data_IF_607470204726
#
_entry.id   IF_607470204726
#
_cell.length_a   1.000
_cell.length_b   1.000
_cell.length_c   1.000
_cell.angle_alpha   90.00
_cell.angle_beta   90.00
_cell.angle_gamma   90.00
#
_symmetry.space_group_name_H-M   'P 1'
#
loop_
_entity.id
_entity.type
_entity.pdbx_description
1 polymer ?
#
# COMPACT_ATOMS: atom_id res chain seq x y z
N UNK A 1 -21.66 -12.32 12.53
CA UNK A 1 -21.45 -12.69 11.17
C UNK A 1 -20.61 -14.20 10.89
N UNK A 2 -19.60 -14.14 10.79
CA UNK A 2 -18.60 -15.79 10.95
C UNK A 2 -18.37 -16.34 12.30
N UNK A 3 -19.01 -15.63 13.29
CA UNK A 3 -18.91 -15.69 14.64
C UNK A 3 -20.40 -15.50 15.46
N UNK A 4 -21.36 -14.97 14.86
CA UNK A 4 -22.64 -14.81 15.45
C UNK A 4 -22.62 -13.77 16.19
N UNK A 5 -21.52 -12.84 16.64
CA UNK A 5 -21.52 -11.58 17.17
C UNK A 5 -22.46 -10.07 16.83
N UNK A 6 -22.22 -10.44 15.47
CA UNK A 6 -23.20 -8.95 14.22
C UNK A 6 -24.33 -9.84 14.09
N UNK A 7 -25.57 -9.29 13.76
CA UNK A 7 -26.32 -9.20 12.27
C UNK A 7 -26.23 -9.00 11.02
N UNK A 8 -26.32 -9.42 10.09
CA UNK A 8 -26.24 -8.90 8.91
C UNK A 8 -27.02 -7.19 8.43
N UNK A 9 -27.72 -7.02 9.36
CA UNK A 9 -28.27 -5.80 9.53
C UNK A 9 -27.39 -4.82 10.11
N UNK A 10 -26.58 -4.75 11.73
CA UNK A 10 -25.85 -4.36 12.06
C UNK A 10 -25.13 -3.81 11.68
N UNK A 11 -24.04 -4.46 10.56
CA UNK A 11 -22.82 -4.97 9.83
C UNK A 11 -23.72 -3.91 9.01
N UNK A 12 -24.67 -3.98 7.93
CA UNK A 12 -24.69 -2.83 6.82
C UNK A 12 -24.64 -1.64 7.91
N UNK A 13 -25.17 -1.39 8.82
CA UNK A 13 -25.79 0.46 9.75
C UNK A 13 -24.17 0.68 9.93
N UNK A 14 -23.28 -0.23 9.97
CA UNK A 14 -22.15 0.17 10.64
C UNK A 14 -21.32 0.62 9.65
N UNK A 15 -21.70 -0.37 8.71
CA UNK A 15 -20.56 0.06 7.42
C UNK A 15 -21.19 1.65 6.75
N UNK A 16 -22.59 1.41 6.46
CA UNK A 16 -23.17 2.45 6.09
C UNK A 16 -22.69 4.46 7.05
N UNK A 17 -22.99 3.64 8.11
CA UNK A 17 -22.40 4.77 9.51
C UNK A 17 -20.92 5.42 8.80
N UNK A 18 -20.06 5.02 9.30
CA UNK A 18 -18.55 5.32 8.93
C UNK A 18 -17.99 5.75 7.46
N UNK A 19 -19.04 5.29 6.47
CA UNK A 19 -18.81 5.79 5.35
C UNK A 19 -19.60 6.93 4.99
N UNK A 20 -20.77 7.41 5.31
CA UNK A 20 -21.61 8.51 5.64
C UNK A 20 -20.15 9.70 6.73
N UNK A 21 -19.56 9.55 7.28
CA UNK A 21 -19.21 10.29 8.49
C UNK A 21 -17.56 10.10 7.70
N UNK A 22 -17.25 9.30 6.83
CA UNK A 22 -15.61 9.81 6.03
C UNK A 22 -16.12 9.99 4.61
N UNK A 23 -17.17 10.42 4.24
CA UNK A 23 -17.70 11.08 3.13
C UNK A 23 -17.95 12.67 3.35
N UNK A 24 -18.88 12.85 4.67
CA UNK A 24 -18.57 14.13 5.27
C UNK A 24 -17.10 14.70 5.10
N UNK A 25 -16.13 14.15 6.27
CA UNK A 25 -14.80 14.72 5.83
C UNK A 25 -14.25 14.71 4.58
N UNK A 26 -14.41 13.84 3.82
CA UNK A 26 -13.42 14.00 2.58
C UNK A 26 -14.24 15.22 2.34
N UNK A 27 -15.62 15.63 2.08
CA UNK A 27 -16.16 16.71 1.62
C UNK A 27 -15.75 18.06 2.29
N UNK A 28 -15.66 17.86 3.40
CA UNK A 28 -14.56 19.18 4.17
C UNK A 28 -13.99 19.12 4.08
N UNK A 29 -12.16 18.73 3.79
CA UNK A 29 -11.42 18.54 3.07
C UNK A 29 -11.18 18.90 1.59
N UNK A 30 -11.80 18.46 0.88
CA UNK A 30 -12.08 18.76 -0.52
C UNK A 30 -12.74 18.18 -1.12
N UNK A 31 -13.85 18.68 -2.47
CA UNK A 31 -14.16 17.94 -2.85
C UNK A 31 -14.17 16.94 -3.73
N UNK A 32 -13.11 17.29 -4.53
CA UNK A 32 -12.03 16.28 -5.32
C UNK A 32 -11.87 14.93 -4.29
N UNK A 33 -11.83 14.70 -2.59
CA UNK A 33 -11.64 14.00 -2.20
C UNK A 33 -12.83 12.97 -1.68
N UNK A 34 -13.99 13.60 -2.36
CA UNK A 34 -15.42 12.47 -2.50
C UNK A 34 -15.39 11.58 -3.57
N UNK A 35 -14.54 12.17 -4.69
CA UNK A 35 -14.69 11.33 -5.94
C UNK A 35 -13.96 10.45 -5.72
N UNK A 36 -12.34 10.52 -5.31
CA UNK A 36 -11.58 9.78 -4.98
C UNK A 36 -12.29 8.29 -4.15
N UNK A 37 -12.83 9.14 -2.72
CA UNK A 37 -13.35 8.01 -2.36
C UNK A 37 -14.40 6.88 -2.51
N UNK A 38 -15.75 8.01 -3.45
CA UNK A 38 -16.18 6.72 -4.38
C UNK A 38 -15.54 6.27 -5.25
N UNK A 39 -14.12 6.03 -5.77
CA UNK A 39 -14.16 5.44 -6.98
C UNK A 39 -13.07 4.43 -6.19
N UNK A 40 -12.85 4.60 -5.43
CA UNK A 40 -12.24 3.70 -4.37
C UNK A 40 -13.08 2.74 -3.75
N UNK A 41 -14.54 2.97 -2.95
CA UNK A 41 -15.31 2.47 -3.01
C UNK A 41 -15.41 1.38 -4.30
N UNK A 42 -16.23 1.71 -5.34
CA UNK A 42 -16.42 1.02 -6.16
C UNK A 42 -14.80 0.13 -6.88
N UNK A 43 -13.72 0.22 -7.07
CA UNK A 43 -12.71 -0.73 -7.40
C UNK A 43 -12.51 -1.51 -5.73
N UNK A 44 -13.40 -1.34 -4.33
CA UNK A 44 -13.04 -2.01 -4.09
C UNK A 44 -14.20 -3.58 -3.61
N UNK A 45 -15.44 -2.86 -4.46
CA UNK A 45 -16.51 -4.01 -5.17
C UNK A 45 -15.54 -4.92 -5.98
N UNK A 46 -14.67 -4.38 -7.27
CA UNK A 46 -14.06 -5.12 -8.11
C UNK A 46 -13.56 -6.06 -7.23
N UNK A 47 -12.71 -5.55 -6.53
CA UNK A 47 -11.74 -6.22 -5.98
C UNK A 47 -12.00 -7.26 -4.86
N UNK A 48 -13.08 -7.44 -4.58
CA UNK A 48 -13.32 -8.74 -3.80
C UNK A 48 -14.79 -9.26 -4.93
N UNK A 49 -15.23 -8.84 -5.95
CA UNK A 49 -15.54 -9.48 -7.13
C UNK A 49 -14.37 -10.77 -7.60
N UNK A 50 -13.62 -10.59 -8.06
CA UNK A 50 -12.48 -10.67 -8.58
C UNK A 50 -11.69 -12.01 -7.62
N UNK A 51 -12.29 -12.31 -6.98
CA UNK A 51 -11.59 -13.19 -5.68
C UNK A 51 -11.51 -14.44 -6.59
N UNK A 52 -12.31 -15.29 -6.93
CA UNK A 52 -12.17 -16.23 -7.69
C UNK A 52 -12.13 -16.10 -9.13
N UNK A 53 -11.59 -15.18 -9.97
CA UNK A 53 -11.64 -14.69 -11.13
C UNK A 53 -10.40 -14.02 -11.59
N UNK A 54 -9.50 -13.48 -11.03
CA UNK A 54 -7.98 -13.11 -11.46
C UNK A 54 -7.25 -12.92 -10.29
N UNK A 55 -5.94 -13.78 -10.74
CA UNK A 55 -4.98 -12.91 -9.66
C UNK A 55 -4.48 -11.80 -9.74
N UNK A 56 -4.79 -11.04 -10.45
CA UNK A 56 -4.43 -9.53 -10.77
C UNK A 56 -5.59 -8.33 -10.14
N UNK A 57 -6.32 -9.45 -9.03
CA UNK A 57 -7.31 -8.51 -8.23
C UNK A 57 -6.41 -7.24 -7.15
N UNK A 58 -4.90 -8.28 -6.66
CA UNK A 58 -3.88 -7.26 -6.55
C UNK A 58 -3.87 -5.35 -6.93
N UNK A 59 -3.53 -5.48 -8.38
CA UNK A 59 -3.57 -4.28 -8.73
C UNK A 59 -4.72 -3.38 -9.02
N UNK A 60 -5.44 -4.28 -8.05
CA UNK A 60 -6.95 -3.38 -8.17
C UNK A 60 -6.98 -2.97 -6.96
N UNK A 61 -6.52 -3.93 -5.26
CA UNK A 61 -6.30 -3.45 -4.38
C UNK A 61 -5.63 -2.38 -4.51
N UNK A 62 -4.01 -2.54 -5.11
CA UNK A 62 -3.04 -1.32 -5.11
C UNK A 62 -3.79 0.33 -5.57
N UNK A 63 -4.73 0.12 -6.59
CA UNK A 63 -5.86 1.60 -6.71
C UNK A 63 -6.17 1.68 -5.79
N UNK A 64 -7.27 0.80 -4.87
CA UNK A 64 -7.69 1.27 -4.02
C UNK A 64 -7.25 1.56 -2.76
N UNK A 65 -5.77 0.94 -2.19
CA UNK A 65 -5.09 1.41 -1.15
C UNK A 65 -4.47 2.56 -1.28
N UNK A 66 -4.20 3.28 -2.49
CA UNK A 66 -3.74 4.43 -3.33
C UNK A 66 -4.60 5.63 -2.93
N UNK A 67 -5.90 5.19 -3.42
CA UNK A 67 -7.11 6.41 -2.72
C UNK A 67 -6.72 7.02 -1.89
N UNK A 68 -6.36 6.70 -0.81
CA UNK A 68 -5.94 7.26 0.59
C UNK A 68 -4.88 8.44 0.35
N UNK A 69 -3.66 8.32 0.27
CA UNK A 69 -2.50 8.58 -0.17
C UNK A 69 -2.88 10.00 -1.22
N UNK A 70 -3.75 9.41 -2.47
CA UNK A 70 -3.65 10.48 -3.62
C UNK A 70 -4.90 11.64 -2.87
N UNK A 71 -5.81 11.35 -1.76
CA UNK A 71 -6.78 12.08 -1.86
C UNK A 71 -5.95 13.25 -0.42
N UNK A 72 -5.25 12.39 0.21
CA UNK A 72 -4.43 13.31 1.21
C UNK A 72 -3.84 14.24 0.63
N UNK A 73 -3.11 14.34 -0.51
CA UNK A 73 -2.29 14.82 -1.50
C UNK A 73 -3.33 16.54 -2.10
N UNK A 74 -4.57 16.10 -2.81
CA UNK A 74 -5.47 17.09 -3.06
C UNK A 74 -5.91 17.39 -1.76
N UNK A 75 -6.02 17.18 -1.13
CA UNK A 75 -6.51 18.24 0.41
C UNK A 75 -5.58 18.88 1.04
N UNK A 76 -4.33 18.67 0.64
CA UNK A 76 -3.21 19.56 1.10
C UNK A 76 -2.56 20.43 -0.33
N UNK A 77 -2.53 20.00 -1.62
CA UNK A 77 -2.55 21.08 -2.59
C UNK A 77 -3.39 20.35 -3.66
N UNK A 78 -4.61 21.12 -4.20
CA UNK A 78 -5.47 21.22 -5.22
C UNK A 78 -4.99 20.77 -6.32
N UNK A 79 -3.90 21.51 -6.69
CA UNK A 79 -3.05 21.15 -7.99
C UNK A 79 -1.80 20.75 -7.85
N UNK A 80 -1.80 19.37 -7.58
CA UNK A 80 -0.13 19.00 -7.07
C UNK A 80 0.64 18.29 -8.87
N UNK A 81 1.95 18.79 -8.49
CA UNK A 81 2.89 18.55 -9.80
C UNK A 81 2.21 17.22 -10.65
N UNK A 82 2.01 16.92 -11.61
CA UNK A 82 1.61 15.85 -12.10
C UNK A 82 2.40 14.51 -12.13
N UNK A 83 4.14 15.08 -12.16
CA UNK A 83 5.00 14.32 -11.87
C UNK A 83 5.20 13.60 -10.78
N UNK A 84 5.19 14.59 -9.81
CA UNK A 84 4.94 14.52 -8.38
C UNK A 84 3.74 13.61 -7.62
N UNK A 85 2.34 13.67 -7.91
CA UNK A 85 1.24 12.76 -7.51
C UNK A 85 1.54 11.59 -8.70
N UNK A 86 2.23 11.37 -9.76
CA UNK A 86 2.54 10.15 -10.59
C UNK A 86 3.69 8.84 -9.58
N UNK A 87 4.59 9.43 -9.59
CA UNK A 87 5.60 9.05 -8.79
C UNK A 87 5.70 8.32 -7.29
N UNK A 88 4.45 9.37 -6.50
CA UNK A 88 4.25 9.14 -5.79
C UNK A 88 3.18 7.93 -5.67
N UNK A 89 2.35 7.86 -6.40
CA UNK A 89 0.93 6.97 -6.72
C UNK A 89 1.62 5.38 -7.55
N UNK A 90 2.90 5.37 -7.79
CA UNK A 90 3.63 4.31 -8.49
C UNK A 90 4.25 3.53 -7.30
N UNK A 91 5.35 4.50 -6.60
CA UNK A 91 6.12 4.55 -5.29
C UNK A 91 5.21 3.49 -4.48
N UNK A 92 3.95 3.80 -3.99
CA UNK A 92 3.04 3.10 -2.93
C UNK A 92 2.18 2.12 -3.75
N UNK A 93 2.00 2.16 -5.08
CA UNK A 93 1.48 0.92 -5.29
C UNK A 93 2.31 0.24 -5.78
N UNK A 94 3.58 -0.38 -6.09
CA UNK A 94 4.03 -0.85 -5.98
C UNK A 94 4.91 -1.72 -4.76
N UNK A 95 4.62 -0.61 -3.55
CA UNK A 95 4.99 -1.37 -1.80
C UNK A 95 3.46 -1.60 -1.63
N UNK A 96 2.14 -1.28 -1.76
CA UNK A 96 0.97 -1.92 -1.92
C UNK A 96 1.16 -3.88 -2.40
N UNK A 97 1.40 -3.65 -3.14
CA UNK A 97 1.22 -5.29 -4.34
C UNK A 97 2.20 -5.87 -3.51
N UNK A 98 3.86 -5.47 -3.35
CA UNK A 98 5.15 -6.31 -3.59
C UNK A 98 4.82 -6.82 -2.26
N UNK A 99 4.71 -5.86 -0.71
CA UNK A 99 4.97 -5.38 0.70
C UNK A 99 3.89 -5.97 1.25
N UNK A 100 2.34 -5.87 1.23
CA UNK A 100 1.00 -6.07 1.56
C UNK A 100 0.21 -7.31 1.04
N UNK A 101 -0.01 -7.22 -0.47
CA UNK A 101 -0.88 -8.03 -0.98
C UNK A 101 -0.47 -9.38 -0.95
N UNK A 102 1.06 -9.35 -1.54
CA UNK A 102 1.73 -10.86 -1.98
C UNK A 102 1.71 -11.52 -0.89
N UNK A 103 2.42 -11.05 0.66
CA UNK A 103 2.77 -11.68 1.69
C UNK A 103 1.62 -12.32 2.18
N UNK A 104 1.09 -10.98 1.99
CA UNK A 104 -1.02 -11.45 3.03
C UNK A 104 -1.33 -12.67 1.92
N UNK A 105 -1.53 -13.13 1.31
CA UNK A 105 -1.99 -13.71 -0.18
C UNK A 105 -1.24 -15.49 0.14
N UNK A 106 -0.06 -14.96 0.17
CA UNK A 106 1.43 -15.72 0.65
C UNK A 106 0.66 -17.13 2.04
N UNK A 107 0.20 -16.17 2.74
CA UNK A 107 0.06 -16.78 3.99
C UNK A 107 -1.44 -17.43 4.11
N UNK A 108 -2.05 -17.04 3.44
CA UNK A 108 -3.10 -17.74 3.55
C UNK A 108 -3.42 -18.76 1.79
N UNK A 109 -2.22 -19.41 1.61
CA UNK A 109 -2.40 -19.87 0.14
C UNK A 109 -3.20 -21.16 0.43
N UNK A 110 -3.20 -22.04 1.77
CA UNK A 110 -3.67 -23.45 1.90
C UNK A 110 -5.07 -22.75 1.96
N UNK A 111 -5.38 -22.02 3.01
CA UNK A 111 -6.87 -21.20 2.85
C UNK A 111 -7.89 -21.33 1.30
N UNK A 112 -6.69 -20.18 1.26
CA UNK A 112 -7.13 -19.62 -1.04
C UNK A 112 -7.08 -20.99 -1.79
N UNK A 113 -6.52 -22.11 -1.50
CA UNK A 113 -6.60 -23.46 -2.74
C UNK A 113 -8.01 -24.25 -2.09
N UNK A 114 -8.40 -24.18 -1.14
CA UNK A 114 -9.44 -24.65 -0.45
C UNK A 114 -11.08 -23.64 -1.01
N UNK A 115 -11.05 -23.13 -1.03
CA UNK A 115 -11.90 -21.88 -1.23
C UNK A 115 -11.29 -21.24 -2.75
N UNK A 116 -10.70 -22.09 -3.73
CA UNK A 116 -10.65 -21.75 -5.01
C UNK A 116 -9.98 -20.27 -5.39
N UNK A 117 -9.92 -19.60 -4.44
CA UNK A 117 -9.16 -17.77 -4.70
C UNK A 117 -8.13 -18.11 -5.67
N UNK A 118 -8.09 -17.50 -6.55
CA UNK A 118 -7.04 -17.08 -7.27
C UNK A 118 -6.81 -15.99 -7.18
N UNK A 119 -5.45 -16.04 -6.22
CA UNK A 119 -4.32 -15.54 -5.72
C UNK A 119 -3.14 -15.19 -6.67
N UNK A 120 -1.82 -14.08 -6.80
CA UNK A 120 -0.77 -14.51 -6.88
C UNK A 120 -0.16 -15.70 -6.52
N UNK A 121 0.51 -15.99 -5.43
CA UNK A 121 1.17 -17.03 -4.84
C UNK A 121 -0.02 -18.64 -5.20
N UNK A 122 -1.25 -18.75 -5.31
CA UNK A 122 -2.10 -19.82 -5.85
C UNK A 122 -1.56 -20.02 -7.07
N UNK A 123 -1.63 -18.90 -8.22
CA UNK A 123 -1.47 -18.84 -9.66
C UNK A 123 -0.52 -19.38 -10.30
N UNK A 124 0.97 -18.11 -9.61
CA UNK A 124 2.19 -18.52 -10.33
C UNK A 124 2.93 -19.54 -9.50
N UNK A 125 2.67 -19.73 -8.25
CA UNK A 125 3.42 -20.22 -7.29
C UNK A 125 4.33 -19.48 -6.80
N UNK A 126 5.53 -19.74 -5.99
CA UNK A 126 5.67 -19.48 -4.67
C UNK A 126 7.32 -18.19 -4.78
N UNK A 127 8.01 -18.99 -6.55
CA UNK A 127 9.00 -18.63 -7.18
C UNK A 127 8.52 -17.07 -7.32
N UNK A 128 7.66 -17.20 -8.69
CA UNK A 128 7.49 -16.23 -9.72
C UNK A 128 6.75 -15.14 -8.49
N UNK A 129 6.04 -15.32 -7.03
CA UNK A 129 5.35 -14.12 -6.67
C UNK A 129 6.75 -13.70 -5.82
N UNK A 130 7.51 -14.36 -5.21
CA UNK A 130 8.63 -13.55 -4.52
C UNK A 130 9.50 -12.79 -5.49
N UNK A 131 9.53 -12.78 -6.53
CA UNK A 131 10.19 -12.50 -7.77
C UNK A 131 9.41 -10.94 -8.02
N UNK A 132 8.48 -10.99 -8.46
CA UNK A 132 6.98 -10.31 -8.36
C UNK A 132 7.02 -9.27 -7.27
N UNK A 133 7.39 -9.33 -6.25
CA UNK A 133 7.23 -9.00 -4.61
C UNK A 133 8.75 -7.99 -4.80
N UNK A 134 9.81 -8.82 -5.34
CA UNK A 134 11.21 -8.04 -5.32
C UNK A 134 11.31 -7.33 -5.90
N UNK A 135 10.54 -7.29 -7.49
CA UNK A 135 10.86 -6.20 -8.43
C UNK A 135 9.82 -5.00 -8.60
N UNK A 136 8.68 -4.73 -7.52
CA UNK A 136 8.03 -4.34 -6.83
C UNK A 136 8.53 -3.39 -5.95
N UNK A 137 9.13 -4.26 -4.84
CA UNK A 137 9.28 -3.09 -3.71
C UNK A 137 10.89 -2.23 -4.21
N UNK A 138 11.32 -3.18 -4.97
CA UNK A 138 12.72 -2.45 -5.59
C UNK A 138 12.34 -1.30 -6.01
N UNK A 139 11.24 -0.96 -7.16
CA UNK A 139 10.63 0.20 -7.89
C UNK A 139 10.09 1.10 -6.63
N UNK A 140 9.36 0.51 -6.18
CA UNK A 140 8.81 1.31 -4.50
C UNK A 140 10.08 2.23 -4.04
N UNK A 141 11.09 1.28 -3.53
CA UNK A 141 12.47 2.06 -2.50
C UNK A 141 13.15 2.90 -3.86
N UNK A 142 12.84 2.70 -4.89
CA UNK A 142 13.93 3.99 -6.12
C UNK A 142 13.12 5.05 -6.14
N UNK A 143 12.04 4.64 -6.21
CA UNK A 143 10.64 5.92 -6.82
C UNK A 143 10.27 6.71 -5.67
N UNK A 144 10.73 6.14 -4.20
CA UNK A 144 10.13 6.90 -3.10
C UNK A 144 11.30 7.52 -2.51
N UNK A 145 12.25 7.42 -3.19
CA UNK A 145 13.69 7.83 -2.41
C UNK A 145 14.12 9.19 -3.32
N UNK A 146 13.91 8.46 -4.64
CA UNK A 146 13.50 10.04 -5.71
C UNK A 146 13.37 10.88 -5.62
N UNK A 147 11.49 11.10 -5.08
CA UNK A 147 10.51 11.28 -4.51
C UNK A 147 11.26 12.68 -3.25
N UNK A 148 11.91 12.06 -2.85
CA UNK A 148 12.44 13.04 -0.97
C UNK A 148 13.40 13.98 -2.07
N UNK A 149 14.16 13.08 -2.72
CA UNK A 149 15.12 13.80 -3.09
C UNK A 149 14.64 15.07 -3.78
N UNK A 150 13.79 14.74 -4.58
CA UNK A 150 13.28 15.95 -5.37
C UNK A 150 12.29 17.40 -4.55
N UNK A 151 11.80 16.81 -3.47
CA UNK A 151 10.91 17.71 -2.55
C UNK A 151 11.30 18.28 -0.98
N UNK A 152 13.20 17.95 -0.84
CA UNK A 152 14.03 18.28 0.04
C UNK A 152 14.97 18.74 0.03
N UNK A 153 15.19 19.79 -0.85
CA UNK A 153 16.37 20.43 -1.88
C UNK A 153 17.60 20.47 -0.47
N UNK A 154 17.21 21.13 0.64
CA UNK A 154 18.18 21.51 1.65
C UNK A 154 18.83 20.30 1.99
N UNK A 155 17.97 19.15 2.13
CA UNK A 155 18.60 17.65 2.62
C UNK A 155 18.15 16.45 2.17
N UNK A 156 18.58 17.27 0.56
CA UNK A 156 18.16 15.73 -0.72
C UNK A 156 18.81 14.61 -0.55
N UNK A 157 19.58 14.63 -0.39
CA UNK A 157 21.04 13.04 -0.53
C UNK A 157 20.63 12.62 1.08
N UNK A 158 20.55 13.35 2.37
CA UNK A 158 19.93 12.53 3.24
C UNK A 158 19.33 12.29 3.27
N UNK A 159 17.73 12.90 3.04
CA UNK A 159 16.53 12.21 3.16
C UNK A 159 16.46 10.70 2.06
N UNK A 160 16.95 11.09 0.84
CA UNK A 160 17.46 10.29 -0.18
C UNK A 160 18.09 8.55 0.79
N UNK A 161 19.20 8.92 1.46
CA UNK A 161 19.98 8.26 1.70
C UNK A 161 18.73 7.39 2.48
N UNK A 162 18.27 7.86 3.60
CA UNK A 162 17.57 7.55 4.37
C UNK A 162 16.50 6.31 4.11
N UNK A 163 15.89 7.31 3.24
CA UNK A 163 14.60 6.28 2.85
C UNK A 163 15.53 4.86 1.96
N UNK A 164 16.07 5.10 1.21
CA UNK A 164 16.97 4.06 0.53
C UNK A 164 17.25 2.91 1.90
N UNK A 165 17.72 3.65 2.70
CA UNK A 165 18.40 2.57 3.84
C UNK A 165 17.26 1.60 4.83
N UNK A 166 15.89 2.48 4.85
CA UNK A 166 14.77 2.44 5.46
C UNK A 166 14.39 1.04 4.37
N UNK A 167 13.85 1.03 3.00
CA UNK A 167 13.82 0.86 2.19
C UNK A 167 14.80 -0.87 1.79
N UNK A 168 16.27 -0.78 2.19
CA UNK A 168 16.69 -2.05 1.69
C UNK A 168 16.51 -3.01 3.43
N UNK A 169 16.21 -1.99 4.69
CA UNK A 169 16.23 -2.86 5.47
C UNK A 169 14.60 -3.76 5.97
N UNK A 170 13.57 -2.70 5.54
CA UNK A 170 12.05 -3.30 5.82
C UNK A 170 11.55 -3.66 4.76
N UNK A 171 12.24 -3.60 3.80
CA UNK A 171 11.43 -3.98 2.13
C UNK A 171 12.37 -5.39 1.53
N UNK A 172 13.31 -4.92 1.29
CA UNK A 172 14.61 -5.57 0.12
C UNK A 172 15.22 -6.85 0.88
N UNK A 173 15.56 -6.97 2.19
CA UNK A 173 16.04 -7.58 2.50
C UNK A 173 14.85 -8.79 3.15
N UNK A 174 13.91 -8.51 3.61
CA UNK A 174 12.53 -9.28 3.61
C UNK A 174 12.40 -10.21 2.74
N UNK A 175 12.13 -9.74 1.35
CA UNK A 175 11.89 -10.29 0.38
C UNK A 175 12.80 -11.10 -0.42
N UNK A 176 13.42 -10.39 -0.45
CA UNK A 176 14.67 -11.53 -0.35
C UNK A 176 15.48 -12.84 0.51
N UNK A 177 14.85 -12.94 1.69
CA UNK A 177 14.66 -13.68 2.43
C UNK A 177 13.23 -14.92 2.34
N UNK A 178 12.53 -14.17 1.92
CA UNK A 178 11.08 -14.70 1.39
C UNK A 178 11.33 -15.60 -0.16
N UNK A 179 12.12 -14.73 -1.13
CA UNK A 179 12.68 -15.51 -2.57
C UNK A 179 13.48 -17.20 -2.03
N UNK A 180 14.47 -17.06 -0.92
CA UNK A 180 15.01 -17.93 -0.91
C UNK A 180 14.53 -19.50 -0.15
N UNK A 181 13.63 -18.63 0.79
CA UNK A 181 13.25 -19.60 1.66
C UNK A 181 11.61 -20.21 1.62
N UNK A 182 10.71 -19.63 0.41
CA UNK A 182 9.66 -19.59 0.07
C UNK A 182 8.63 -19.96 1.57
N UNK A 183 8.72 -19.86 2.92
CA UNK A 183 7.77 -20.10 3.80
C UNK A 183 6.98 -18.97 4.02
N UNK A 184 6.28 -19.48 4.84
CA UNK A 184 4.30 -18.65 5.33
C UNK A 184 5.33 -17.69 6.51
N UNK A 185 6.32 -18.21 7.20
CA UNK A 185 6.86 -17.24 8.50
C UNK A 185 7.54 -16.08 7.74
N UNK A 186 8.30 -16.34 7.01
CA UNK A 186 9.45 -14.90 6.00
C UNK A 186 8.29 -14.17 5.18
N UNK A 187 7.03 -14.59 4.88
CA UNK A 187 5.85 -13.93 3.96
C UNK A 187 5.35 -12.48 5.04
N UNK A 188 4.85 -13.70 6.33
CA UNK A 188 4.42 -12.34 7.89
C UNK A 188 5.49 -11.45 8.05
N UNK A 189 6.92 -12.02 8.07
CA UNK A 189 7.95 -11.02 8.37
C UNK A 189 7.83 -9.81 7.16
N UNK A 190 7.66 -10.31 6.03
CA UNK A 190 7.69 -9.29 4.72
C UNK A 190 6.49 -8.31 5.45
N UNK A 191 5.37 -8.56 5.57
CA UNK A 191 3.95 -8.09 5.64
C UNK A 191 4.43 -6.99 6.59
N UNK A 192 4.72 -7.43 8.01
CA UNK A 192 4.74 -6.73 9.03
C UNK A 192 5.84 -5.52 9.15
N UNK A 193 6.87 -5.68 8.17
CA UNK A 193 8.13 -5.00 7.91
C UNK A 193 7.51 -3.87 7.40
N UNK A 194 6.52 -4.54 5.43
CA UNK A 194 6.48 -3.87 5.02
C UNK A 194 5.67 -2.65 5.50
N UNK A 195 4.72 -2.96 6.33
CA UNK A 195 3.59 -1.81 7.52
C UNK A 195 4.54 -1.05 8.17
N UNK A 196 5.76 -1.22 8.76
CA UNK A 196 6.28 0.15 9.05
C UNK A 196 7.09 0.91 8.01
N UNK A 197 6.87 0.53 6.93
CA UNK A 197 7.92 1.50 6.13
C UNK A 197 7.08 2.39 5.44
N UNK A 198 6.11 3.24 5.68
CA UNK A 198 5.14 4.40 5.99
C UNK A 198 5.42 5.01 6.47
N UNK A 199 5.05 4.70 8.11
CA UNK A 199 5.34 5.52 9.13
C UNK A 199 7.31 5.60 9.10
N UNK A 200 8.04 5.01 8.75
CA UNK A 200 9.57 5.13 8.82
C UNK A 200 9.70 6.61 7.85
N UNK A 201 8.94 6.28 6.63
CA UNK A 201 8.82 7.69 5.87
C UNK A 201 8.09 8.64 6.95
N UNK A 202 7.30 8.59 7.66
CA UNK A 202 6.89 10.10 8.11
C UNK A 202 7.62 10.36 9.33
N UNK A 203 8.73 9.31 9.60
CA UNK A 203 9.72 10.19 10.99
C UNK A 203 10.85 11.22 10.11
N UNK A 204 11.24 10.25 9.30
CA UNK A 204 12.19 11.13 8.44
C UNK A 204 11.91 11.95 8.48
N UNK A 205 10.21 12.24 7.61
CA UNK A 205 10.00 13.71 7.48
C UNK A 205 9.92 14.93 8.27
N UNK A 206 9.33 14.14 9.26
CA UNK A 206 9.32 15.15 10.55
C UNK A 206 10.89 15.48 11.29
N UNK A 207 11.96 14.30 11.43
CA UNK A 207 12.56 14.55 12.14
C UNK A 207 13.49 16.09 10.72
N UNK A 208 13.85 15.36 9.55
CA UNK A 208 14.40 16.62 9.15
C UNK A 208 13.54 18.07 8.98
N UNK A 209 12.44 18.10 9.01
CA UNK A 209 11.17 19.16 9.33
C UNK A 209 11.80 19.98 10.76
N UNK A 210 12.34 19.41 11.41
CA UNK A 210 12.18 19.22 12.91
C UNK A 210 13.82 20.01 13.21
N UNK A 211 14.70 19.67 12.10
CA UNK A 211 16.26 20.15 12.06
C UNK A 211 16.36 21.23 11.71
N UNK A 212 15.26 21.91 10.74
CA UNK A 212 15.27 23.47 10.12
C UNK A 212 16.10 23.09 8.67
N UNK A 213 16.10 24.35 8.24
CA UNK A 213 16.87 23.91 6.65
C UNK A 213 17.91 23.98 7.12
N UNK A 214 19.16 23.35 6.09
CA UNK A 214 20.36 23.44 6.22
C UNK A 214 21.06 24.60 6.22
N UNK A 215 22.49 25.15 6.89
CA UNK A 215 22.92 26.20 6.73
C UNK A 215 23.35 26.27 4.85
#
# INVERSE_FOLDING_TARGET
>A
MAQGLLTYQEGILWAAGWSLVALVGAYLLNPMCVVIFLLGAALETVYCLLWHVSPWRSVVSGFVKNSGPVAALLAVDPHPSPSYAIILFLGLFCWEIGGQNIPADWSDIELDRQFKAKTIPVRLGAEKAAVLGLVALSISTVLIAFLFMLNLPGWKWIASISVLSAGIYLLLIPVVKLLISRDREQAMILFNRASYFPLTLLGITLCLIGLGSPP
#
